data_IF_966751724518
#
_entry.id   IF_966751724518
#
_cell.length_a   1.000
_cell.length_b   1.000
_cell.length_c   1.000
_cell.angle_alpha   90.00
_cell.angle_beta   90.00
_cell.angle_gamma   90.00
#
_symmetry.space_group_name_H-M   'P 1'
#
loop_
_entity.id
_entity.type
_entity.pdbx_description
1 polymer ?
#
# COMPACT_ATOMS: atom_id res chain seq x y z
N UNK A 1 -15.18 -14.82 -8.70
CA UNK A 1 -14.34 -13.75 -8.94
C UNK A 1 -13.13 -13.40 -8.03
N UNK A 2 -11.82 -13.88 -8.34
CA UNK A 2 -11.24 -13.94 -7.12
C UNK A 2 -10.44 -12.30 -7.36
N UNK A 3 -10.12 -11.87 -5.89
CA UNK A 3 -10.05 -10.48 -5.41
C UNK A 3 -8.53 -10.45 -5.99
N UNK A 4 -7.74 -9.58 -6.12
CA UNK A 4 -6.34 -9.43 -6.04
C UNK A 4 -6.40 -7.62 -6.28
N UNK A 5 -4.95 -7.71 -5.20
CA UNK A 5 -4.77 -6.24 -4.33
C UNK A 5 -3.75 -5.95 -4.72
N UNK A 6 -2.98 -5.00 -5.06
CA UNK A 6 -1.58 -4.36 -5.00
C UNK A 6 -1.98 -2.99 -4.03
N UNK A 7 -0.91 -3.53 -3.08
CA UNK A 7 -0.70 -2.30 -1.59
C UNK A 7 0.70 -1.85 -1.21
N UNK A 8 1.03 -0.94 -1.30
CA UNK A 8 2.13 -0.44 -0.78
C UNK A 8 1.90 0.63 0.22
N UNK A 9 2.58 0.40 0.94
CA UNK A 9 3.06 0.74 2.63
C UNK A 9 4.48 1.28 2.82
N UNK A 10 4.46 2.16 4.24
CA UNK A 10 6.18 3.08 4.63
C UNK A 10 6.79 1.53 5.52
N UNK A 11 8.15 2.02 4.87
CA UNK A 11 8.77 0.85 5.60
C UNK A 11 8.85 1.11 7.54
N UNK A 12 8.42 2.30 7.78
CA UNK A 12 8.30 2.46 9.25
C UNK A 12 6.99 2.63 9.27
N UNK A 13 6.10 1.07 9.97
CA UNK A 13 4.62 1.34 10.27
C UNK A 13 4.33 2.43 11.24
N UNK A 14 4.78 3.38 12.02
CA UNK A 14 4.09 4.20 13.03
C UNK A 14 4.14 5.63 12.28
N UNK A 15 4.96 5.28 10.76
CA UNK A 15 4.77 7.01 10.34
C UNK A 15 3.80 7.15 9.00
N UNK A 16 2.71 8.20 9.25
CA UNK A 16 1.73 8.49 8.33
C UNK A 16 2.16 10.02 7.72
N UNK A 17 1.62 10.01 6.40
CA UNK A 17 2.18 11.48 5.04
C UNK A 17 0.72 11.73 5.76
N UNK A 18 0.88 13.68 5.16
CA UNK A 18 0.17 14.11 5.27
C UNK A 18 -0.92 14.28 4.03
N UNK A 19 -2.08 15.00 4.10
CA UNK A 19 -3.08 14.55 2.64
C UNK A 19 -1.99 14.65 1.67
N UNK A 20 -1.63 16.23 1.17
CA UNK A 20 -0.57 16.59 0.04
C UNK A 20 0.22 15.40 -0.36
N UNK A 21 0.51 14.59 0.49
CA UNK A 21 1.85 14.10 0.34
C UNK A 21 1.19 12.64 -0.15
N UNK A 22 0.42 12.00 0.37
CA UNK A 22 -0.25 10.82 -0.04
C UNK A 22 -1.59 11.31 -1.25
N UNK A 23 -2.04 12.43 -1.72
CA UNK A 23 -2.70 12.28 -2.81
C UNK A 23 -1.73 12.80 -4.28
N UNK A 24 -0.09 13.20 -3.83
CA UNK A 24 0.85 12.85 -5.03
C UNK A 24 1.63 11.71 -4.96
N UNK A 25 1.75 10.89 -3.84
CA UNK A 25 1.91 9.55 -4.35
C UNK A 25 0.76 8.85 -5.00
N UNK A 26 -0.11 9.07 -4.88
CA UNK A 26 -1.50 8.18 -5.39
C UNK A 26 -1.71 9.11 -7.04
N UNK A 27 -1.41 9.57 -7.15
CA UNK A 27 -1.80 10.32 -8.80
C UNK A 27 -0.26 9.84 -9.49
N UNK A 28 0.86 9.64 -8.94
CA UNK A 28 1.72 8.77 -9.10
C UNK A 28 1.59 7.44 -9.44
N UNK A 29 1.01 6.56 -9.04
CA UNK A 29 0.40 5.49 -8.59
C UNK A 29 -0.19 5.27 -9.76
N UNK A 30 -1.47 6.05 -9.71
CA UNK A 30 -2.56 5.97 -10.77
C UNK A 30 -2.07 5.76 -12.33
N UNK A 31 -0.83 6.77 -12.45
CA UNK A 31 0.11 6.60 -13.65
C UNK A 31 0.33 5.45 -14.65
N UNK A 32 0.80 5.19 -13.49
CA UNK A 32 1.43 3.26 -13.54
C UNK A 32 0.38 2.48 -13.82
N UNK A 33 -0.88 2.53 -13.44
CA UNK A 33 -2.16 1.48 -13.57
C UNK A 33 -1.95 1.28 -15.07
N UNK A 34 -2.47 0.30 -15.53
CA UNK A 34 -2.80 0.08 -16.85
C UNK A 34 -4.18 0.18 -17.98
N UNK A 35 -4.98 0.26 -16.61
CA UNK A 35 -6.30 1.16 -16.88
C UNK A 35 -6.92 1.62 -16.38
N UNK A 36 -8.62 1.96 -16.76
CA UNK A 36 -9.21 2.92 -16.28
C UNK A 36 -10.08 2.10 -14.76
N UNK A 37 -10.31 0.70 -14.84
CA UNK A 37 -10.95 -0.02 -14.10
C UNK A 37 -9.76 0.31 -13.01
N UNK A 38 -8.47 -0.04 -13.20
CA UNK A 38 -7.43 -0.74 -12.15
C UNK A 38 -7.46 0.93 -11.39
N UNK A 39 -7.56 1.79 -12.13
CA UNK A 39 -7.53 3.23 -11.61
C UNK A 39 -8.77 4.08 -10.46
N UNK A 40 -10.29 3.04 -11.23
CA UNK A 40 -11.05 3.21 -9.53
C UNK A 40 -10.91 2.58 -8.84
N UNK A 41 -9.90 1.20 -8.85
CA UNK A 41 -9.73 0.78 -7.64
C UNK A 41 -8.87 1.38 -6.70
N UNK A 42 -8.21 2.61 -7.26
CA UNK A 42 -6.92 3.07 -5.85
C UNK A 42 -7.97 4.37 -5.03
N UNK A 43 -7.30 3.49 -3.30
CA UNK A 43 -7.54 4.24 -2.41
C UNK A 43 -6.31 4.91 -1.62
N UNK A 44 -6.48 5.58 -0.90
CA UNK A 44 -5.43 6.06 0.40
C UNK A 44 -6.20 5.88 1.82
N UNK A 45 -5.37 5.20 2.77
CA UNK A 45 -6.35 4.73 3.97
C UNK A 45 -4.92 5.18 4.84
N UNK A 46 -5.50 5.59 6.05
CA UNK A 46 -4.74 5.95 7.42
C UNK A 46 -5.97 5.22 8.53
N UNK A 47 -5.27 5.09 9.66
CA UNK A 47 -5.25 4.12 10.91
C UNK A 47 -4.67 4.64 11.90
N UNK A 48 -5.52 4.73 13.08
CA UNK A 48 -5.07 5.63 14.52
C UNK A 48 -4.09 4.64 14.68
N UNK A 49 -4.30 3.56 15.07
CA UNK A 49 -3.45 2.44 15.40
C UNK A 49 -2.50 1.19 13.89
N UNK A 50 -1.44 0.98 14.75
CA UNK A 50 -0.91 -0.23 13.36
C UNK A 50 -1.51 -1.70 13.04
N UNK A 51 -2.23 -1.63 12.16
CA UNK A 51 -2.90 -2.77 11.87
C UNK A 51 -2.30 -3.89 10.86
N UNK A 52 -2.89 -4.84 10.83
CA UNK A 52 -2.53 -5.70 9.64
C UNK A 52 -3.01 -5.48 8.55
N UNK A 53 -2.64 -5.25 6.95
CA UNK A 53 -3.05 -4.80 6.14
C UNK A 53 -4.16 -5.67 5.17
N UNK A 54 -4.02 -6.58 5.68
CA UNK A 54 -4.98 -7.67 5.11
C UNK A 54 -6.13 -8.08 5.87
N UNK A 55 -6.24 -8.34 6.94
CA UNK A 55 -7.32 -8.36 8.69
C UNK A 55 -7.32 -7.11 9.19
N UNK A 56 -7.16 -5.94 8.94
CA UNK A 56 -7.88 -4.88 9.70
C UNK A 56 -8.08 -4.99 11.28
N UNK A 57 -6.96 -6.10 11.45
CA UNK A 57 -7.11 -6.39 13.15
C UNK A 57 -6.10 -5.62 13.90
N UNK A 58 -5.97 -5.03 14.93
CA UNK A 58 -4.85 -4.17 15.98
C UNK A 58 -4.58 -5.16 16.40
N UNK A 59 -2.71 -5.29 16.43
CA UNK A 59 -1.97 -5.96 17.04
C UNK A 59 -0.77 -5.47 17.90
N UNK A 60 -0.36 -5.37 18.73
CA UNK A 60 1.27 -5.09 19.46
C UNK A 60 2.24 -5.82 18.83
N UNK A 61 3.51 -4.75 18.55
CA UNK A 61 4.50 -5.69 18.23
C UNK A 61 5.58 -6.82 18.96
N UNK A 62 4.96 -6.68 20.18
CA UNK A 62 5.27 -7.11 20.86
C UNK A 62 4.84 -9.04 21.08
N UNK A 63 4.30 -9.15 20.38
CA UNK A 63 3.44 -10.89 20.66
C UNK A 63 3.45 -11.60 19.33
N UNK A 64 4.14 -11.34 18.14
CA UNK A 64 4.32 -11.76 16.57
C UNK A 64 4.70 -12.78 16.11
N UNK A 65 4.57 -13.94 16.20
CA UNK A 65 4.88 -14.99 15.23
C UNK A 65 5.38 -14.55 13.11
N UNK A 66 5.92 -14.40 12.72
CA UNK A 66 6.19 -14.25 11.48
C UNK A 66 6.16 -15.60 10.49
N UNK A 67 5.33 -14.99 9.60
CA UNK A 67 4.37 -15.86 8.57
C UNK A 67 4.01 -14.57 7.29
N UNK A 68 4.83 -15.20 6.36
CA UNK A 68 4.71 -14.66 4.94
C UNK A 68 3.70 -14.80 3.95
N UNK A 69 3.05 -14.03 3.16
CA UNK A 69 3.43 -12.38 3.36
C UNK A 69 2.12 -11.79 3.74
N UNK A 70 2.59 -11.28 4.98
CA UNK A 70 2.04 -10.19 5.74
C UNK A 70 2.70 -8.93 6.25
N UNK A 71 2.21 -7.57 6.07
CA UNK A 71 2.88 -6.10 5.87
C UNK A 71 2.05 -5.59 7.32
N UNK A 72 2.37 -4.87 7.90
CA UNK A 72 1.60 -3.81 9.21
C UNK A 72 2.30 -2.15 8.97
N UNK A 73 0.71 -1.83 8.98
CA UNK A 73 1.15 -0.14 8.69
C UNK A 73 0.18 0.60 9.59
N UNK A 74 0.20 2.31 9.99
CA UNK A 74 -0.73 3.12 9.94
C UNK A 74 -1.30 4.11 8.51
N UNK A 75 -0.35 3.72 7.31
CA UNK A 75 -1.18 3.79 6.08
C UNK A 75 -0.71 2.82 5.04
N UNK A 76 -1.75 2.89 3.86
CA UNK A 76 -1.65 1.98 3.46
C UNK A 76 -1.99 2.58 1.72
N UNK A 77 -1.46 2.72 0.46
CA UNK A 77 -2.28 3.18 -1.03
C UNK A 77 -2.63 1.35 -1.18
N UNK A 78 -3.52 1.36 -1.38
CA UNK A 78 -4.05 -0.41 -2.38
C UNK A 78 -4.69 0.23 -3.71
N UNK A 79 -4.93 -0.78 -4.34
CA UNK A 79 -5.60 -0.94 -5.83
C UNK A 79 -5.98 -2.07 -5.82
N UNK A 80 -7.50 -2.03 -5.51
CA UNK A 80 -8.35 -3.74 -6.09
C UNK A 80 -7.96 -3.77 -7.90
N UNK A 81 -7.78 -4.90 -8.38
CA UNK A 81 -7.87 -5.47 -9.80
C UNK A 81 -6.80 -4.48 -10.56
N UNK A 82 -5.57 -4.74 -9.95
CA UNK A 82 -4.55 -3.09 -10.46
C UNK A 82 -4.28 -4.00 -11.89
N UNK A 83 -4.73 -5.34 -12.38
CA UNK A 83 -4.31 -5.93 -13.50
C UNK A 83 -3.09 -5.73 -14.69
N UNK A 84 -2.52 -6.03 -13.32
CA UNK A 84 -1.12 -6.05 -13.15
C UNK A 84 0.10 -7.03 -12.06
N UNK A 85 0.75 -7.12 -12.10
CA UNK A 85 1.89 -7.38 -10.98
C UNK A 85 3.10 -6.29 -10.40
N UNK A 86 3.50 -6.99 -9.48
CA UNK A 86 4.25 -5.90 -8.73
C UNK A 86 5.05 -4.38 -9.36
N UNK A 87 5.13 -3.26 -8.71
CA UNK A 87 5.71 -2.39 -9.34
C UNK A 87 7.02 -2.48 -9.40
N UNK A 88 7.68 -2.51 -10.55
CA UNK A 88 9.32 -2.13 -10.83
C UNK A 88 9.88 -1.17 -9.44
N UNK A 89 11.32 -1.49 -9.41
CA UNK A 89 12.01 -0.81 -8.07
C UNK A 89 12.28 0.59 -8.52
N UNK A 90 11.99 1.65 -9.80
CA UNK A 90 12.30 2.62 -10.06
C UNK A 90 10.55 3.24 -9.86
N UNK A 91 9.36 2.17 -10.28
CA UNK A 91 8.39 2.60 -10.14
C UNK A 91 8.09 3.14 -8.62
N UNK A 92 8.56 2.02 -7.37
CA UNK A 92 8.27 2.38 -6.43
C UNK A 92 9.10 2.94 -5.60
N UNK A 93 10.02 3.40 -5.87
CA UNK A 93 11.16 4.54 -5.68
C UNK A 93 10.35 5.83 -6.21
N UNK A 94 9.44 6.28 -7.17
CA UNK A 94 8.94 7.13 -7.82
C UNK A 94 7.44 7.19 -6.84
N UNK A 95 6.91 6.75 -6.17
CA UNK A 95 6.10 6.42 -5.27
C UNK A 95 6.72 7.07 -4.19
N UNK A 96 7.86 6.29 -3.72
CA UNK A 96 8.22 6.41 -1.97
C UNK A 96 8.85 7.68 -2.10
N UNK A 97 9.51 8.95 -3.49
CA UNK A 97 9.73 10.26 -3.44
C UNK A 97 8.59 10.68 -3.04
N UNK A 98 7.24 11.18 -3.52
CA UNK A 98 6.57 11.48 -3.59
C UNK A 98 5.71 11.77 -2.59
N UNK A 99 5.27 10.35 -1.59
CA UNK A 99 4.98 9.99 -0.34
C UNK A 99 5.93 10.87 0.66
N UNK A 100 7.22 11.22 -0.02
CA UNK A 100 8.30 11.61 1.06
C UNK A 100 9.12 10.32 2.21
N UNK A 101 8.91 8.92 2.04
CA UNK A 101 9.24 7.91 2.92
C UNK A 101 9.29 6.70 2.07
N UNK A 102 10.77 6.00 2.29
CA UNK A 102 10.31 4.61 1.72
C UNK A 102 9.64 3.74 2.18
N UNK A 103 9.01 2.94 0.78
CA UNK A 103 8.05 1.86 0.71
C UNK A 103 8.15 0.41 0.75
N UNK A 104 7.29 -0.05 1.33
CA UNK A 104 7.08 -1.49 0.78
C UNK A 104 5.99 -2.30 0.10
N UNK A 105 5.75 -2.85 -0.50
CA UNK A 105 5.13 -3.70 -1.93
C UNK A 105 4.61 -5.03 -1.54
N UNK A 106 3.18 -5.17 -1.17
CA UNK A 106 2.14 -5.96 -0.80
C UNK A 106 1.53 -6.62 -2.08
N UNK A 107 1.44 -7.53 -2.85
CA UNK A 107 0.52 -8.50 -3.42
C UNK A 107 0.20 -9.53 -3.00
N UNK A 108 -1.50 -9.52 -3.24
CA UNK A 108 -2.16 -10.31 -2.77
C UNK A 108 -3.31 -11.26 -4.18
N UNK A 109 -3.32 -12.24 -4.23
CA UNK A 109 -4.45 -13.12 -4.84
C UNK A 109 -5.55 -13.84 -4.17
N UNK A 110 -6.93 -13.62 -4.31
CA UNK A 110 -7.68 -14.85 -3.42
C UNK A 110 -8.68 -15.61 -4.27
#
# INVERSE_FOLDING_TARGET
MSDNYLTVIPTDPYWQPGRDAADRAAAVLSGMLPDDDARLGLDAQWHDSVEVVWCGAETSLNELVYDWPMGFARFRIEVLYPNRGWLTDEELAAVADALGHPLRQVLIHF
#
